data_IF_290056216294
#
_entry.id   IF_290056216294
#
_cell.length_a   1.000
_cell.length_b   1.000
_cell.length_c   1.000
_cell.angle_alpha   90.00
_cell.angle_beta   90.00
_cell.angle_gamma   90.00
#
_symmetry.space_group_name_H-M   'P 1'
#
loop_
_entity.id
_entity.type
_entity.pdbx_description
1 polymer ?
#
# COMPACT_ATOMS: atom_id res chain seq x y z
N UNK A 1 41.83 -31.40 12.82
CA UNK A 1 41.29 -30.46 13.70
C UNK A 1 41.29 -29.10 12.94
N UNK A 2 39.58 -28.34 13.16
CA UNK A 2 39.52 -27.02 12.05
C UNK A 2 38.30 -26.76 13.18
N UNK A 3 38.23 -25.40 13.52
CA UNK A 3 36.99 -24.53 14.61
C UNK A 3 35.77 -24.33 14.02
N UNK A 4 35.09 -24.53 14.82
CA UNK A 4 33.72 -24.04 14.49
C UNK A 4 33.97 -22.39 14.62
N UNK A 5 33.17 -22.00 14.20
CA UNK A 5 33.12 -20.25 13.72
C UNK A 5 31.58 -19.75 13.08
N UNK A 6 30.86 -20.45 13.22
CA UNK A 6 29.19 -20.01 12.33
C UNK A 6 28.25 -19.89 13.85
N UNK A 7 28.75 -18.99 14.60
CA UNK A 7 28.07 -18.89 16.20
C UNK A 7 27.67 -17.45 16.42
N UNK A 8 27.66 -16.64 15.50
CA UNK A 8 27.37 -15.27 16.11
C UNK A 8 27.17 -14.31 15.54
N UNK A 9 26.35 -14.29 13.91
CA UNK A 9 25.53 -13.92 13.46
C UNK A 9 24.03 -13.47 13.61
N UNK A 10 23.18 -14.27 14.60
CA UNK A 10 21.70 -14.45 14.81
C UNK A 10 21.05 -13.50 16.10
N UNK A 11 22.29 -12.99 16.85
CA UNK A 11 22.19 -11.90 17.85
C UNK A 11 21.95 -10.52 17.87
N UNK A 12 22.35 -10.11 15.72
CA UNK A 12 22.38 -8.66 16.06
C UNK A 12 21.22 -8.23 15.13
N UNK A 13 20.71 -9.40 14.68
CA UNK A 13 18.89 -8.83 13.71
C UNK A 13 17.86 -8.93 14.78
N UNK A 14 18.01 -9.01 16.12
CA UNK A 14 16.92 -9.33 17.26
C UNK A 14 17.32 -8.03 18.16
N UNK A 15 18.19 -7.19 18.07
CA UNK A 15 18.66 -5.84 18.97
C UNK A 15 17.86 -4.68 17.97
N UNK A 16 18.06 -4.67 17.22
CA UNK A 16 17.59 -3.38 15.83
C UNK A 16 15.76 -3.85 16.16
N UNK A 17 14.97 -4.57 16.29
CA UNK A 17 13.48 -4.46 16.42
C UNK A 17 13.38 -4.02 17.83
N UNK A 18 14.05 -4.57 19.12
CA UNK A 18 14.10 -4.08 20.46
C UNK A 18 14.00 -2.40 21.13
N UNK A 19 15.42 -2.35 20.39
CA UNK A 19 15.30 -0.54 20.71
C UNK A 19 14.53 0.03 19.69
N UNK A 20 13.66 0.19 18.79
CA UNK A 20 13.00 0.93 17.88
C UNK A 20 11.91 1.29 18.52
N UNK A 21 11.22 0.30 19.74
CA UNK A 21 9.90 0.25 20.79
C UNK A 21 9.78 1.25 21.58
N UNK A 22 11.07 1.71 21.74
CA UNK A 22 10.52 2.90 23.26
C UNK A 22 10.66 3.97 23.00
N UNK A 23 11.08 4.56 21.86
CA UNK A 23 10.67 6.11 21.63
C UNK A 23 9.85 6.16 20.25
N UNK A 24 9.13 5.62 20.44
CA UNK A 24 7.85 5.83 19.63
C UNK A 24 6.75 6.72 20.59
N UNK A 25 7.44 7.51 21.06
CA UNK A 25 6.48 8.71 21.90
C UNK A 25 6.04 9.58 20.90
N UNK A 26 4.93 9.65 20.33
CA UNK A 26 3.89 9.86 18.96
C UNK A 26 4.60 11.07 18.58
N UNK A 27 5.57 10.46 17.68
CA UNK A 27 6.45 11.71 16.75
C UNK A 27 5.56 12.49 16.11
N UNK A 28 5.24 14.08 15.74
CA UNK A 28 4.42 14.33 15.07
C UNK A 28 4.57 14.27 13.93
N UNK A 29 4.02 14.15 12.82
CA UNK A 29 4.06 14.44 11.62
C UNK A 29 4.18 15.68 11.35
N UNK A 30 5.45 15.54 10.80
CA UNK A 30 6.01 17.12 9.61
C UNK A 30 5.46 17.25 8.50
N UNK A 31 5.63 18.73 7.94
CA UNK A 31 5.00 18.86 6.27
C UNK A 31 5.51 18.28 5.96
N UNK A 32 6.66 17.33 5.56
CA UNK A 32 7.40 16.92 4.27
C UNK A 32 7.02 15.36 4.54
N UNK A 33 6.38 14.97 5.62
CA UNK A 33 6.01 13.46 5.19
C UNK A 33 4.57 14.04 5.26
N UNK A 34 3.62 14.88 5.10
CA UNK A 34 2.13 15.36 4.80
C UNK A 34 2.18 15.38 3.31
N UNK A 35 3.64 15.99 2.82
CA UNK A 35 3.31 16.25 1.24
C UNK A 35 3.89 14.68 0.38
N UNK A 36 4.81 13.61 1.27
CA UNK A 36 5.30 12.35 1.09
C UNK A 36 3.51 11.44 0.65
N UNK A 37 3.25 11.54 1.47
CA UNK A 37 1.43 10.45 1.42
C UNK A 37 0.94 11.47 0.69
N UNK A 38 0.45 12.81 0.63
CA UNK A 38 -0.22 13.09 -0.58
C UNK A 38 0.35 12.77 -1.50
N UNK A 39 1.61 13.02 -2.42
CA UNK A 39 2.12 12.55 -3.35
C UNK A 39 2.16 11.06 -4.11
N UNK A 40 1.95 10.06 -3.19
CA UNK A 40 2.07 8.91 -2.94
C UNK A 40 0.59 8.52 -2.86
N UNK A 41 -0.58 8.70 -2.75
CA UNK A 41 -1.27 9.04 -2.90
C UNK A 41 -2.25 9.53 -4.56
N UNK A 42 -1.69 9.83 -4.93
CA UNK A 42 -1.81 10.57 -6.08
C UNK A 42 -1.08 9.75 -6.82
N UNK A 43 0.08 9.41 -7.17
CA UNK A 43 0.87 8.74 -7.35
C UNK A 43 0.13 7.04 -8.20
N UNK A 44 -0.31 6.75 -7.06
CA UNK A 44 -1.18 5.42 -7.25
C UNK A 44 -2.38 5.24 -7.61
N UNK A 45 -3.14 6.46 -7.54
CA UNK A 45 -4.19 6.68 -7.90
C UNK A 45 -3.69 6.84 -9.98
N UNK A 46 -2.86 7.55 -10.38
CA UNK A 46 -2.42 7.87 -11.55
C UNK A 46 -2.01 6.78 -12.50
N UNK A 47 -1.29 5.64 -11.27
CA UNK A 47 -1.06 4.42 -11.82
C UNK A 47 -1.92 3.53 -12.38
N UNK A 48 -3.13 2.99 -11.70
CA UNK A 48 -4.45 2.63 -11.84
C UNK A 48 -5.17 3.49 -12.84
N UNK A 49 -5.15 4.43 -13.02
CA UNK A 49 -5.87 5.29 -14.41
C UNK A 49 -5.27 4.64 -15.57
N UNK A 50 -4.21 4.66 -15.32
CA UNK A 50 -3.18 4.55 -16.33
C UNK A 50 -3.48 3.02 -16.88
N UNK A 51 -3.27 2.23 -15.96
CA UNK A 51 -3.83 0.59 -16.49
C UNK A 51 -5.72 0.35 -16.66
N UNK A 52 -6.49 1.40 -16.81
CA UNK A 52 -7.37 1.34 -16.93
C UNK A 52 -8.28 0.70 -15.68
N UNK A 53 -7.82 1.07 -14.45
CA UNK A 53 -8.35 0.58 -13.38
C UNK A 53 -8.59 1.92 -12.54
N UNK A 54 -9.78 1.38 -11.43
CA UNK A 54 -10.03 2.00 -10.75
C UNK A 54 -9.23 2.73 -9.66
N UNK A 55 -8.91 3.58 -9.01
CA UNK A 55 -8.03 4.31 -8.00
C UNK A 55 -8.35 2.97 -6.98
N UNK A 56 -7.15 2.69 -6.43
CA UNK A 56 -7.52 1.79 -5.24
C UNK A 56 -8.12 3.12 -3.84
N UNK A 57 -8.90 2.45 -2.88
CA UNK A 57 -9.88 2.91 -2.22
C UNK A 57 -8.51 3.03 -0.83
N UNK A 58 -8.20 4.49 -0.66
CA UNK A 58 -7.43 4.95 0.80
C UNK A 58 -8.56 4.65 2.16
N UNK A 59 -9.46 4.09 2.00
CA UNK A 59 -10.16 3.53 3.07
C UNK A 59 -9.97 2.09 3.66
N UNK A 60 -9.16 1.08 3.17
CA UNK A 60 -8.76 -0.02 3.15
C UNK A 60 -7.53 -0.06 3.79
N UNK A 61 -7.28 -1.13 4.09
CA UNK A 61 -5.25 -1.40 4.61
C UNK A 61 -4.50 -1.74 4.03
N UNK A 62 -4.77 -2.14 2.57
CA UNK A 62 -4.33 -2.68 1.95
C UNK A 62 -3.43 -1.93 0.97
N UNK A 63 -3.93 -0.61 1.11
CA UNK A 63 -3.26 0.35 0.32
C UNK A 63 -2.64 0.89 1.54
N UNK A 64 -2.74 1.36 2.98
CA UNK A 64 -1.45 1.46 3.47
C UNK A 64 -0.31 0.44 3.73
N UNK A 65 -0.60 -0.89 3.93
CA UNK A 65 0.56 -1.76 4.14
C UNK A 65 1.41 -1.91 2.53
N UNK A 66 0.85 -1.41 1.41
CA UNK A 66 1.47 -1.14 0.53
C UNK A 66 2.25 0.15 0.42
N UNK A 67 1.60 1.51 1.16
CA UNK A 67 2.46 2.72 1.39
C UNK A 67 4.05 2.51 2.78
N UNK A 68 3.26 1.32 3.55
CA UNK A 68 4.66 0.93 4.41
C UNK A 68 5.46 0.40 4.25
N UNK A 69 5.47 -1.09 3.20
CA UNK A 69 5.93 -1.45 2.69
C UNK A 69 7.38 -0.61 1.23
N UNK A 70 6.28 -0.46 0.92
CA UNK A 70 6.96 0.89 -0.10
C UNK A 70 7.96 1.73 0.47
N UNK A 71 7.90 2.10 2.07
CA UNK A 71 9.00 2.39 2.98
C UNK A 71 8.54 4.26 2.40
N UNK A 72 7.40 4.29 2.21
CA UNK A 72 6.67 5.92 2.14
C UNK A 72 7.29 6.76 2.97
N UNK A 73 7.03 6.13 3.97
CA UNK A 73 7.72 7.24 5.51
C UNK A 73 8.32 5.78 6.44
N UNK A 74 9.75 6.29 6.11
CA UNK A 74 10.49 4.83 7.80
C UNK A 74 10.15 5.52 8.68
N UNK A 75 9.93 4.32 9.08
CA UNK A 75 9.89 4.01 10.85
C UNK A 75 8.42 4.78 11.15
N UNK A 76 7.71 4.97 10.62
CA UNK A 76 5.83 4.98 10.30
C UNK A 76 4.92 3.57 10.34
N UNK A 77 4.68 3.31 11.04
CA UNK A 77 3.05 1.75 10.68
C UNK A 77 2.36 2.96 9.56
N UNK A 78 2.41 1.83 9.18
CA UNK A 78 0.63 2.04 8.16
C UNK A 78 -0.89 2.42 8.70
N UNK A 79 -0.86 1.96 10.29
CA UNK A 79 -1.95 2.13 10.69
C UNK A 79 -1.90 3.47 11.13
N UNK A 80 -0.62 4.53 12.02
CA UNK A 80 -0.27 5.53 11.97
C UNK A 80 -0.69 6.34 10.63
N UNK A 81 -0.25 6.11 9.73
CA UNK A 81 -0.65 6.62 8.05
C UNK A 81 -1.46 6.70 7.65
N UNK A 82 -2.65 5.92 7.86
CA UNK A 82 -3.93 5.83 7.94
C UNK A 82 -4.84 7.16 8.84
N UNK A 83 -4.10 6.95 10.18
CA UNK A 83 -5.09 7.96 10.90
C UNK A 83 -4.87 8.80 10.77
N UNK A 84 -3.36 9.41 10.44
CA UNK A 84 -2.65 10.81 9.90
C UNK A 84 -3.69 11.56 8.84
N UNK A 85 -3.70 10.30 8.03
CA UNK A 85 -3.87 10.91 6.48
C UNK A 85 -6.32 10.98 6.77
N UNK A 86 -6.41 10.46 7.30
CA UNK A 86 -7.68 10.46 7.65
C UNK A 86 -8.58 11.49 8.27
N UNK A 87 -7.64 11.93 9.36
CA UNK A 87 -7.27 13.30 10.60
C UNK A 87 -6.93 14.21 9.79
N UNK A 88 -6.00 14.11 9.29
CA UNK A 88 -5.51 15.59 9.08
C UNK A 88 -5.03 15.99 7.23
N UNK A 89 -4.35 14.90 6.93
CA UNK A 89 -4.49 15.73 5.26
C UNK A 89 -5.49 15.44 4.73
N UNK A 90 -6.16 14.74 4.82
CA UNK A 90 -7.68 14.65 3.94
C UNK A 90 -8.93 15.48 3.53
N UNK A 91 -8.99 16.02 5.38
CA UNK A 91 -10.23 17.11 5.20
C UNK A 91 -9.25 18.56 4.54
N UNK A 92 -8.09 18.79 5.11
CA UNK A 92 -6.83 19.97 4.11
C UNK A 92 -6.92 20.32 2.87
N UNK A 93 -6.69 19.01 2.18
CA UNK A 93 -6.96 18.82 0.88
C UNK A 93 -8.25 19.14 0.57
N UNK A 94 -8.86 18.66 1.16
CA UNK A 94 -10.50 18.91 0.32
C UNK A 94 -10.60 20.19 0.65
N UNK A 95 -10.39 20.86 2.08
CA UNK A 95 -10.55 22.56 1.86
C UNK A 95 -9.84 23.32 1.15
N UNK A 96 -8.48 22.86 0.96
CA UNK A 96 -7.67 23.50 -0.05
C UNK A 96 -8.44 23.26 -1.32
N UNK A 97 -8.72 22.67 -1.95
CA UNK A 97 -9.76 22.43 -3.36
C UNK A 97 -10.79 23.20 -3.57
N UNK A 98 -11.33 23.50 -1.99
CA UNK A 98 -12.78 24.21 -2.25
C UNK A 98 -12.62 25.64 -2.52
N UNK A 99 -11.32 26.28 -1.60
CA UNK A 99 -10.72 27.52 -1.82
C UNK A 99 -10.52 28.09 -3.45
N UNK A 100 -9.43 26.47 -4.00
CA UNK A 100 -8.97 26.86 -5.01
C UNK A 100 -10.12 27.01 -6.25
N UNK A 101 -11.62 26.14 -5.90
CA UNK A 101 -12.58 26.38 -6.51
C UNK A 101 -13.06 27.66 -6.91
N UNK A 102 -13.22 28.30 -5.04
CA UNK A 102 -14.07 29.64 -5.11
C UNK A 102 -12.88 30.80 -5.76
N UNK A 103 -11.82 30.79 -5.95
CA UNK A 103 -10.94 31.12 -7.08
C UNK A 103 -11.18 31.48 -8.51
N UNK A 104 -11.78 30.32 -8.42
CA UNK A 104 -12.15 30.07 -10.51
C UNK A 104 -10.80 29.25 -11.17
N UNK A 105 -9.93 28.99 -9.68
CA UNK A 105 -8.38 27.98 -10.33
C UNK A 105 -8.60 26.70 -10.65
N UNK A 106 -9.55 26.22 -10.46
CA UNK A 106 -9.96 24.92 -11.09
C UNK A 106 -11.51 24.60 -11.69
N UNK A 107 -11.45 24.25 -12.50
CA UNK A 107 -13.18 24.07 -12.99
C UNK A 107 -13.86 23.12 -11.66
N UNK A 108 -15.23 23.53 -11.88
CA UNK A 108 -15.75 22.56 -11.17
C UNK A 108 -15.61 21.36 -12.04
N UNK A 109 -15.20 20.35 -11.30
CA UNK A 109 -15.45 18.58 -11.97
C UNK A 109 -17.22 18.71 -11.91
N UNK A 110 -17.68 19.27 -12.66
CA UNK A 110 -19.07 18.29 -13.08
C UNK A 110 -18.70 17.28 -12.79
N UNK A 111 -19.88 16.51 -11.54
CA UNK A 111 -19.90 15.00 -11.11
C UNK A 111 -21.10 14.27 -12.12
N UNK A 112 -20.43 15.15 -13.63
CA UNK A 112 -20.87 14.42 -14.66
C UNK A 112 -20.86 12.84 -14.12
N UNK A 113 -21.80 11.83 -14.28
CA UNK A 113 -21.24 10.07 -13.86
C UNK A 113 -21.19 9.59 -12.82
N UNK A 114 -21.11 10.07 -11.93
CA UNK A 114 -21.51 9.02 -10.53
C UNK A 114 -22.63 8.73 -10.33
N UNK A 115 -23.68 8.84 -11.27
CA UNK A 115 -24.92 8.69 -11.33
C UNK A 115 -25.32 7.79 -12.17
N UNK A 116 -24.53 6.84 -13.24
CA UNK A 116 -24.91 6.31 -14.31
C UNK A 116 -25.10 4.70 -13.92
N UNK A 117 -24.18 4.62 -12.96
CA UNK A 117 -24.47 2.87 -12.40
C UNK A 117 -25.26 2.82 -11.06
N UNK A 118 -26.61 3.65 -11.32
CA UNK A 118 -27.74 3.23 -10.72
C UNK A 118 -28.66 2.45 -11.15
N UNK A 119 -27.58 0.77 -11.71
CA UNK A 119 -28.54 0.24 -12.17
C UNK A 119 -29.18 -0.59 -11.71
N UNK A 120 -30.82 -0.01 -11.06
CA UNK A 120 -31.80 -0.99 -11.57
C UNK A 120 -31.84 -1.90 -12.08
N UNK A 121 -31.04 -3.53 -11.42
CA UNK A 121 -31.12 -4.72 -11.85
C UNK A 121 -32.57 -4.95 -11.28
N UNK A 122 -33.19 -5.20 -12.44
CA UNK A 122 -34.95 -5.56 -12.47
C UNK A 122 -34.39 -6.61 -11.66
N UNK A 123 -35.07 -6.67 -10.92
CA UNK A 123 -35.58 -8.45 -9.95
C UNK A 123 -36.56 -8.81 -11.39
N UNK A 124 -35.98 -10.00 -12.15
CA UNK A 124 -36.56 -10.69 -13.17
C UNK A 124 -36.42 -11.95 -12.00
N UNK A 125 -36.97 -12.23 -10.86
CA UNK A 125 -36.65 -13.73 -10.45
C UNK A 125 -36.85 -15.26 -11.42
N UNK A 126 -35.95 -15.79 -11.16
CA UNK A 126 -36.63 -16.83 -12.35
C UNK A 126 -37.21 -17.61 -11.36
N UNK A 127 -38.19 -17.97 -11.63
CA UNK A 127 -39.28 -18.94 -10.78
C UNK A 127 -38.62 -19.77 -10.86
N UNK A 128 -37.91 -20.62 -9.96
CA UNK A 128 -36.98 -21.77 -9.76
C UNK A 128 -38.09 -22.61 -9.17
N UNK A 129 -38.75 -23.23 -9.43
CA UNK A 129 -40.01 -24.39 -8.78
C UNK A 129 -38.79 -25.55 -8.83
N UNK A 130 -38.45 -25.17 -7.13
CA UNK A 130 -38.12 -26.67 -6.57
C UNK A 130 -38.67 -27.27 -6.34
N UNK A 131 -39.09 -28.62 -7.01
CA UNK A 131 -39.05 -30.10 -6.96
C UNK A 131 -38.20 -30.34 -6.09
N UNK A 132 -38.20 -30.58 -4.38
CA UNK A 132 -38.23 -31.11 -3.59
C UNK A 132 -38.12 -32.64 -3.30
N UNK A 133 -37.17 -33.38 -4.00
CA UNK A 133 -36.92 -34.28 -4.03
C UNK A 133 -35.84 -34.71 -2.51
N UNK A 134 -36.03 -35.47 -1.66
CA UNK A 134 -35.69 -35.81 -0.51
C UNK A 134 -34.49 -37.17 -1.01
N UNK A 135 -33.13 -36.43 -0.85
CA UNK A 135 -31.67 -36.74 -1.31
C UNK A 135 -31.51 -37.43 0.68
N UNK A 136 -31.49 -38.47 0.71
CA UNK A 136 -30.72 -39.33 1.68
C UNK A 136 -29.03 -40.01 1.41
N UNK A 137 -28.44 -39.43 2.09
CA UNK A 137 -26.84 -39.67 1.98
C UNK A 137 -26.04 -39.31 3.26
N UNK A 138 -26.26 -39.74 4.13
CA UNK A 138 -25.17 -40.74 4.52
C UNK A 138 -23.81 -39.95 5.07
N UNK A 139 -23.91 -40.43 6.51
CA UNK A 139 -22.81 -40.07 7.11
C UNK A 139 -21.45 -40.68 6.99
N UNK A 140 -20.52 -40.10 5.89
CA UNK A 140 -19.45 -40.27 6.37
C UNK A 140 -18.52 -40.23 6.94
N UNK A 141 -18.18 -40.67 8.15
CA UNK A 141 -17.25 -40.64 9.35
C UNK A 141 -15.36 -40.81 8.20
N UNK A 142 -14.72 -40.22 8.11
CA UNK A 142 -13.27 -40.26 7.72
C UNK A 142 -12.67 -39.94 8.57
N UNK A 143 -12.01 -40.75 9.49
CA UNK A 143 -10.85 -40.70 9.91
C UNK A 143 -9.88 -41.20 9.36
N UNK A 144 -8.63 -40.13 8.93
CA UNK A 144 -7.25 -40.32 8.24
C UNK A 144 -6.13 -39.52 8.07
N UNK A 145 -5.51 -39.06 9.24
CA UNK A 145 -4.12 -39.03 9.47
C UNK A 145 -3.23 -38.42 8.23
N UNK A 146 -1.90 -38.18 8.41
CA UNK A 146 -1.40 -37.28 8.82
C UNK A 146 -0.51 -36.27 8.17
N UNK A 147 0.10 -35.12 9.25
CA UNK A 147 1.00 -34.00 8.50
C UNK A 147 1.85 -35.05 7.40
N UNK A 148 1.95 -34.31 6.00
CA UNK A 148 3.16 -33.99 5.77
C UNK A 148 3.37 -32.76 5.35
N UNK A 149 4.36 -32.58 6.03
CA UNK A 149 5.83 -31.56 5.76
C UNK A 149 6.39 -31.65 4.43
N UNK A 150 5.76 -31.03 3.78
CA UNK A 150 6.68 -30.73 2.50
C UNK A 150 7.56 -29.30 2.55
N UNK A 151 8.55 -29.37 3.19
CA UNK A 151 9.48 -28.37 2.62
C UNK A 151 9.82 -28.09 1.77
N UNK A 152 9.14 -26.40 1.02
CA UNK A 152 8.97 -25.91 0.43
C UNK A 152 11.02 -25.09 -0.24
N UNK A 153 12.01 -26.02 -0.29
CA UNK A 153 13.29 -24.98 0.13
C UNK A 153 13.34 -24.37 -1.56
N UNK A 154 12.72 -23.44 -1.62
CA UNK A 154 13.05 -22.45 -2.78
C UNK A 154 13.86 -21.51 -2.49
N UNK A 155 15.67 -21.74 -2.68
CA UNK A 155 16.59 -21.08 -2.17
C UNK A 155 16.12 -19.81 -3.17
N UNK A 156 15.95 -18.77 -1.78
CA UNK A 156 16.28 -17.31 -2.40
C UNK A 156 17.61 -16.67 -2.40
N UNK A 157 18.63 -17.22 -3.49
CA UNK A 157 20.02 -16.45 -3.30
C UNK A 157 19.73 -15.19 -3.20
N UNK A 158 20.29 -14.13 -1.68
CA UNK A 158 20.12 -12.73 -1.94
C UNK A 158 21.70 -12.56 -2.52
N UNK A 159 22.61 -13.05 -3.22
CA UNK A 159 24.16 -12.77 -3.46
C UNK A 159 23.75 -11.73 -5.10
N UNK A 160 22.81 -10.65 -4.92
CA UNK A 160 23.07 -9.76 -6.31
C UNK A 160 22.41 -8.25 -5.72
N UNK A 161 23.88 -8.08 -4.90
CA UNK A 161 23.52 -6.30 -4.53
C UNK A 161 23.58 -5.57 -5.83
N UNK A 162 23.11 -4.72 -5.91
CA UNK A 162 23.28 -3.66 -7.16
C UNK A 162 24.39 -2.73 -7.10
N UNK A 163 24.93 -3.23 -8.05
CA UNK A 163 26.53 -2.69 -8.15
C UNK A 163 26.27 -0.88 -8.60
N UNK A 164 27.15 -0.19 -8.21
CA UNK A 164 27.52 1.03 -8.43
C UNK A 164 27.03 1.25 -9.58
N UNK A 165 25.91 2.51 -9.26
CA UNK A 165 25.79 2.98 -10.36
C UNK A 165 26.01 4.54 -9.91
N UNK A 166 27.41 4.22 -10.54
CA UNK A 166 28.40 6.12 -10.42
C UNK A 166 28.00 7.06 -10.63
N UNK A 167 27.93 7.80 -9.97
CA UNK A 167 27.62 9.51 -9.68
C UNK A 167 28.97 9.83 -10.61
N UNK A 168 28.34 10.40 -12.03
CA UNK A 168 28.94 11.18 -12.95
C UNK A 168 28.42 12.72 -12.44
N UNK A 169 29.88 13.11 -12.08
CA UNK A 169 29.25 14.83 -11.90
C UNK A 169 29.13 15.43 -13.32
N UNK A 170 27.90 16.18 -13.55
CA UNK A 170 27.68 16.99 -14.50
C UNK A 170 28.47 18.68 -14.30
N UNK A 171 29.33 18.47 -14.15
CA UNK A 171 30.19 19.98 -13.84
C UNK A 171 29.92 20.59 -15.15
N UNK A 172 29.93 22.21 -15.08
CA UNK A 172 30.00 23.14 -16.31
C UNK A 172 28.81 23.50 -16.95
N UNK A 173 28.64 24.89 -16.72
CA UNK A 173 27.68 25.20 -17.15
C UNK A 173 27.30 27.36 -17.04
N UNK A 174 28.35 27.64 -17.01
CA UNK A 174 28.16 28.88 -16.72
C UNK A 174 28.15 30.14 -18.18
N UNK A 175 26.65 30.52 -18.41
CA UNK A 175 26.35 31.35 -19.23
C UNK A 175 26.71 32.48 -18.73
N UNK A 176 27.77 33.65 -19.10
CA UNK A 176 28.11 34.71 -18.89
C UNK A 176 27.51 35.38 -20.97
N UNK A 177 26.99 35.75 -20.75
CA UNK A 177 26.06 37.13 -22.05
C UNK A 177 25.96 38.53 -21.97
N UNK A 178 26.30 39.30 -21.46
CA UNK A 178 27.28 40.18 -22.63
C UNK A 178 26.36 40.85 -23.17
N UNK A 179 25.46 41.96 -23.47
CA UNK A 179 25.03 42.68 -24.12
C UNK A 179 23.55 43.06 -23.56
#
# INVERSE_FOLDING_TARGET
MATSEDGNEYWFEEQIVREDREDKRRRQYSMVEDVKLEHYVKEVSRRARMRGRPPPSTKGDSFWKHAERDGVLPGRSWQSMKEHWKKFIKPQIRERYRKLREQGLVRPVEEEDSSVYSDTSSESEPVLSYDEEPVEVSSGESDGEPADEVGNQLGFDPKKGPADAAEEGREGGKREGER
#
